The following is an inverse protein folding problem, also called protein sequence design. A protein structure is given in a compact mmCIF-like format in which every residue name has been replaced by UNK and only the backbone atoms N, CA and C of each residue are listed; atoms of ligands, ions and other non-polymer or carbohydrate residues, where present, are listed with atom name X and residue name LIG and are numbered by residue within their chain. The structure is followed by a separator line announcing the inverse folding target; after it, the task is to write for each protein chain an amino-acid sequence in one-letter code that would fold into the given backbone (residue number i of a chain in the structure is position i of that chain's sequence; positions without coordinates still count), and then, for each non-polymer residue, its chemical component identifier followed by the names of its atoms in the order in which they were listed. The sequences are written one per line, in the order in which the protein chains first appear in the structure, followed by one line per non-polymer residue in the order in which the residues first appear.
data_IF_213761529568
#
_entry.id   IF_213761529568
#
_cell.length_a   1.000
_cell.length_b   1.000
_cell.length_c   1.000
_cell.angle_alpha   90.00
_cell.angle_beta   90.00
_cell.angle_gamma   90.00
#
_symmetry.space_group_name_H-M   'P 1'
#
loop_
_entity.id
_entity.type
_entity.pdbx_description
1 polymer ?
#
# COMPACT_ATOMS: atom_id res chain seq x y z
N UNK A 1 -11.78 6.34 14.97
CA UNK A 1 -11.34 6.01 13.66
C UNK A 1 -11.11 4.52 13.77
N UNK A 2 -11.50 3.96 12.72
CA UNK A 2 -11.05 2.69 12.46
C UNK A 2 -9.63 2.70 11.02
N UNK A 3 -8.68 2.27 11.11
CA UNK A 3 -8.03 2.20 10.15
C UNK A 3 -6.97 0.82 10.57
N UNK A 4 -7.30 0.40 9.14
CA UNK A 4 -6.63 -0.94 9.53
C UNK A 4 -5.46 -0.90 8.23
N UNK A 5 -4.10 -1.83 9.23
CA UNK A 5 -3.18 -1.93 8.12
C UNK A 5 -3.07 -3.78 7.51
N UNK A 6 -3.51 -3.67 6.57
CA UNK A 6 -3.19 -4.85 5.71
C UNK A 6 -2.53 -5.44 4.77
N UNK A 7 -1.92 -6.55 4.83
CA UNK A 7 -1.01 -7.52 3.62
C UNK A 7 -1.41 -7.53 2.56
N UNK A 8 -2.90 -7.69 1.74
CA UNK A 8 -3.07 -8.26 0.55
C UNK A 8 -4.71 -7.20 0.03
N UNK A 9 -4.88 -7.66 -0.91
CA UNK A 9 -6.04 -6.96 -1.87
C UNK A 9 -7.55 -7.90 -1.06
N UNK A 10 -7.49 -9.17 -0.48
CA UNK A 10 -8.71 -9.74 -0.02
C UNK A 10 -8.34 -9.18 1.68
N UNK A 11 -7.31 -9.09 2.15
CA UNK A 11 -7.40 -8.49 3.77
C UNK A 11 -8.13 -7.02 3.88
N UNK A 12 -7.81 -5.84 2.53
CA UNK A 12 -8.56 -4.71 2.56
C UNK A 12 -9.86 -4.87 2.38
N UNK A 13 -10.28 -5.80 1.48
CA UNK A 13 -12.06 -5.56 1.25
C UNK A 13 -12.70 -6.45 2.57
N UNK A 14 -11.77 -7.17 3.28
CA UNK A 14 -12.38 -7.94 4.56
C UNK A 14 -12.73 -6.47 5.81
N UNK A 15 -11.47 -5.67 5.54
CA UNK A 15 -11.69 -4.96 6.40
C UNK A 15 -12.28 -3.37 6.06
N UNK A 16 -12.57 -3.01 4.79
CA UNK A 16 -13.78 -2.34 4.41
C UNK A 16 -15.18 -2.81 4.52
N UNK A 17 -15.44 -4.07 4.55
CA UNK A 17 -16.62 -4.84 5.00
C UNK A 17 -16.85 -4.74 6.53
N UNK A 18 -15.90 -4.63 7.06
CA UNK A 18 -15.78 -4.61 8.71
C UNK A 18 -16.07 -3.14 9.07
N UNK A 19 -16.31 -2.00 8.28
CA UNK A 19 -16.07 -0.68 8.83
C UNK A 19 -15.09 -0.14 8.89
N UNK A 20 -13.69 -0.26 8.40
CA UNK A 20 -12.24 0.02 8.71
C UNK A 20 -13.04 1.61 7.41
N UNK A 21 -12.32 2.57 8.19
CA UNK A 21 -12.44 4.13 8.02
C UNK A 21 -11.49 4.62 6.52
N UNK A 22 -10.88 3.67 6.47
CA UNK A 22 -9.05 4.15 6.11
C UNK A 22 -8.44 2.50 5.88
N UNK A 23 -7.71 2.69 5.06
CA UNK A 23 -6.52 1.19 5.13
C UNK A 23 -5.44 1.62 4.85
N UNK A 24 -4.13 1.10 5.71
CA UNK A 24 -2.95 1.17 5.07
C UNK A 24 -2.50 0.00 4.39
N UNK A 25 -2.12 0.29 2.65
CA UNK A 25 -2.30 -1.48 2.27
C UNK A 25 -0.48 -1.45 2.09
N UNK A 26 -0.28 -2.30 2.27
CA UNK A 26 0.79 -3.40 2.11
C UNK A 26 1.37 -3.99 1.74
N UNK A 27 2.43 -5.29 1.45
CA UNK A 27 3.13 -6.39 1.03
C UNK A 27 3.39 -6.70 1.87
N UNK A 28 3.90 -8.21 2.41
CA UNK A 28 5.10 -8.54 2.55
C UNK A 28 5.48 -8.33 4.06
N UNK A 29 3.97 -8.45 4.86
CA UNK A 29 4.09 -8.12 6.61
C UNK A 29 5.17 -8.70 7.12
N UNK A 30 5.68 -10.13 6.32
CA UNK A 30 6.45 -10.55 7.57
C UNK A 30 8.07 -9.87 7.65
N UNK A 31 7.79 -8.80 6.52
CA UNK A 31 9.00 -8.09 6.02
C UNK A 31 8.83 -6.39 6.84
N UNK A 32 7.84 -6.28 7.93
CA UNK A 32 7.21 -5.10 8.01
C UNK A 32 6.51 -4.26 6.64
N UNK A 33 6.20 -4.73 5.73
CA UNK A 33 5.68 -4.39 4.99
C UNK A 33 6.66 -3.50 3.89
N UNK A 34 5.95 -3.99 2.38
CA UNK A 34 6.66 -3.35 1.30
C UNK A 34 5.80 -2.91 0.75
N UNK A 35 6.02 -1.93 -0.47
CA UNK A 35 4.99 -1.46 -1.72
C UNK A 35 4.64 -2.60 -2.76
N UNK A 36 3.16 -2.75 -2.42
CA UNK A 36 2.48 -3.40 -2.70
C UNK A 36 2.46 -3.35 -4.80
N UNK A 37 2.08 -4.80 -4.94
CA UNK A 37 2.00 -4.39 -6.80
C UNK A 37 1.37 -3.43 -7.02
N UNK A 38 1.47 -2.92 -8.72
CA UNK A 38 0.29 -1.89 -9.41
C UNK A 38 -0.92 -2.29 -9.20
N UNK A 39 -1.24 -3.38 -9.58
CA UNK A 39 -2.18 -4.38 -9.50
C UNK A 39 -3.13 -4.62 -8.61
N UNK A 40 -2.28 -4.74 -7.40
CA UNK A 40 -2.64 -4.66 -5.97
C UNK A 40 -3.27 -3.26 -5.80
N UNK A 41 -2.45 -2.47 -6.04
CA UNK A 41 -3.09 -0.77 -6.12
C UNK A 41 -4.11 -0.69 -6.74
N UNK A 42 -4.00 -0.38 -7.85
CA UNK A 42 -5.19 -0.21 -8.80
C UNK A 42 -6.25 -0.71 -8.43
N UNK A 43 -6.40 -2.53 -8.20
CA UNK A 43 -7.45 -2.79 -8.10
C UNK A 43 -8.05 -2.90 -6.19
N UNK A 44 -7.57 -2.27 -5.31
CA UNK A 44 -8.00 -2.53 -3.99
C UNK A 44 -8.78 -0.93 -4.06
N UNK A 45 -8.13 -0.12 -4.97
CA UNK A 45 -8.05 1.66 -4.84
C UNK A 45 -9.73 1.68 -5.59
N UNK A 46 -10.06 0.78 -6.31
CA UNK A 46 -11.22 0.73 -7.31
C UNK A 46 -12.28 0.23 -6.67
N UNK A 47 -12.16 -0.94 -5.40
CA UNK A 47 -13.17 -1.60 -5.13
C UNK A 47 -13.29 -1.25 -4.01
N UNK A 48 -12.22 -0.71 -2.85
CA UNK A 48 -12.80 0.06 -1.81
C UNK A 48 -13.09 1.68 -1.89
N UNK A 49 -14.41 2.00 -1.29
CA UNK A 49 -14.73 3.34 -1.45
C UNK A 49 -14.61 4.38 0.11
N UNK A 50 -13.50 4.14 0.37
CA UNK A 50 -12.69 4.86 1.65
C UNK A 50 -10.78 5.30 1.10
N UNK A 51 -10.47 6.24 1.87
CA UNK A 51 -8.70 6.37 1.87
C UNK A 51 -7.92 5.09 1.70
N UNK A 52 -7.35 5.17 0.59
CA UNK A 52 -6.21 4.21 1.00
C UNK A 52 -4.98 5.04 1.24
N UNK A 53 -3.77 4.69 1.91
CA UNK A 53 -2.78 4.55 2.21
C UNK A 53 -1.56 3.55 1.75
N UNK A 54 -1.09 4.15 0.74
CA UNK A 54 -0.17 3.18 0.58
C UNK A 54 1.46 3.16 1.02
N UNK A 55 2.01 2.10 1.15
CA UNK A 55 3.69 1.88 1.89
C UNK A 55 4.69 1.61 0.86
N UNK A 56 5.21 2.71 1.26
CA UNK A 56 6.44 2.93 -0.09
C UNK A 56 7.64 2.66 0.77
N UNK A 57 7.74 1.59 0.60
CA UNK A 57 9.20 0.86 1.06
C UNK A 57 9.72 0.01 0.04
N UNK A 58 10.61 -0.38 -1.23
CA UNK A 58 11.46 -0.64 -2.29
C UNK A 58 11.63 -2.39 -1.95
N UNK A 59 11.87 -2.54 -0.53
CA UNK A 59 12.59 -3.79 0.22
C UNK A 59 12.65 -3.93 1.63
N UNK A 60 12.80 -5.39 1.98
CA UNK A 60 12.67 -5.20 3.49
C UNK A 60 14.10 -5.13 3.86
N UNK A 61 14.65 -5.26 5.29
CA UNK A 61 16.03 -4.42 5.96
C UNK A 61 15.57 -3.19 6.25
N UNK A 62 17.14 -2.66 6.26
CA UNK A 62 17.41 -1.72 6.48
C UNK A 62 16.67 -0.51 5.77
N UNK A 63 16.88 0.83 6.54
CA UNK A 63 16.15 2.01 5.86
C UNK A 63 17.15 2.83 5.31
N UNK A 64 18.29 2.32 4.97
CA UNK A 64 19.19 3.66 4.44
C UNK A 64 19.11 2.81 2.46
N UNK A 65 18.37 3.46 1.54
CA UNK A 65 18.12 3.08 0.65
C UNK A 65 19.52 3.78 -0.51
N UNK A 66 19.41 3.09 -1.17
CA UNK A 66 20.81 4.02 -2.50
C UNK A 66 19.64 4.83 -3.41
N UNK A 67 20.55 5.95 -4.20
CA UNK A 67 19.95 6.73 -5.12
C UNK A 67 18.98 5.86 -6.22
N UNK A 68 19.18 4.74 -6.37
CA UNK A 68 18.51 3.75 -7.33
C UNK A 68 16.94 3.04 -6.57
N UNK A 69 17.15 2.66 -5.50
CA UNK A 69 15.94 2.69 -4.28
C UNK A 69 14.83 4.46 -4.38
N UNK A 70 16.01 5.11 -4.54
CA UNK A 70 15.06 6.36 -3.86
C UNK A 70 14.17 6.60 -5.17
N UNK A 71 14.76 6.51 -6.67
CA UNK A 71 14.52 6.71 -8.03
C UNK A 71 13.11 5.45 -7.31
N UNK A 72 13.00 4.45 -7.22
CA UNK A 72 11.91 3.79 -7.30
C UNK A 72 10.92 3.99 -6.61
N UNK A 73 11.11 4.26 -5.23
CA UNK A 73 10.25 4.93 -4.57
C UNK A 73 9.85 6.40 -4.99
N UNK A 74 9.85 6.91 -5.75
CA UNK A 74 9.48 8.27 -6.41
C UNK A 74 8.38 7.89 -7.74
N UNK A 75 8.64 6.71 -8.11
CA UNK A 75 7.99 6.20 -9.29
C UNK A 75 6.93 5.82 -8.63
N UNK A 76 6.73 4.83 -7.28
CA UNK A 76 5.69 4.50 -6.78
C UNK A 76 5.07 4.88 -6.17
N UNK A 77 5.65 5.91 -5.81
CA UNK A 77 4.75 7.26 -5.19
C UNK A 77 3.67 8.04 -6.49
N UNK A 78 4.26 8.47 -7.75
CA UNK A 78 3.58 8.73 -8.17
C UNK A 78 2.80 7.67 -9.44
N UNK A 79 2.86 6.49 -9.30
CA UNK A 79 2.04 5.90 -9.55
C UNK A 79 0.32 5.56 -8.39
N UNK A 80 0.78 5.75 -7.09
CA UNK A 80 -0.30 5.81 -6.68
C UNK A 80 -1.00 7.26 -6.35
N UNK A 81 -0.22 8.41 -7.14
CA UNK A 81 -1.15 9.78 -7.07
C UNK A 81 -2.02 9.80 -8.12
N UNK A 82 -1.31 8.51 -8.74
CA UNK A 82 -2.31 8.86 -10.59
C UNK A 82 -3.27 7.73 -10.64
N UNK A 83 -3.45 7.18 -8.95
CA UNK A 83 -4.89 6.11 -8.96
C UNK A 83 -5.29 6.45 -7.61
N UNK A 84 -5.12 7.45 -7.37
CA UNK A 84 -5.56 8.16 -6.52
C UNK A 84 -6.04 8.08 -5.25
N UNK A 85 -4.56 7.49 -4.51
CA UNK A 85 -4.41 7.14 -3.03
C UNK A 85 -3.51 8.12 -2.53
#
# INVERSE_FOLDING_TARGET
MYEACVGNYNEAISAFKRGANRIELCDNLMEDGTTPSVGTIKKTIKDVNIPVMVIIRPRGGNFEYSEDEVEIMLEDIEVCKENGA
#
